data_IF_496402371839
#
_entry.id   IF_496402371839
#
_cell.length_a   1.000
_cell.length_b   1.000
_cell.length_c   1.000
_cell.angle_alpha   90.00
_cell.angle_beta   90.00
_cell.angle_gamma   90.00
#
_symmetry.space_group_name_H-M   'P 1'
#
loop_
_entity.id
_entity.type
_entity.pdbx_description
1 polymer ?
#
# COMPACT_ATOMS: atom_id res chain seq x y z
N UNK A 1 1.70 -37.48 28.82
CA UNK A 1 1.99 -36.88 27.79
C UNK A 1 1.96 -36.81 26.37
N UNK A 2 2.29 -38.04 25.70
CA UNK A 2 1.87 -38.23 24.27
C UNK A 2 -0.03 -38.83 23.60
N UNK A 3 -0.72 -38.31 24.52
CA UNK A 3 -2.08 -38.34 24.38
C UNK A 3 -2.47 -37.23 24.18
N UNK A 4 -2.04 -36.32 25.43
CA UNK A 4 -2.28 -34.98 25.84
C UNK A 4 -1.94 -34.17 24.82
N UNK A 5 -0.90 -34.19 24.04
CA UNK A 5 -0.47 -33.52 22.86
C UNK A 5 -1.27 -33.80 21.74
N UNK A 6 -2.14 -35.19 21.30
CA UNK A 6 -2.69 -35.22 20.45
C UNK A 6 -3.83 -34.80 20.54
N UNK A 7 -4.72 -34.48 21.55
CA UNK A 7 -5.79 -33.66 22.33
C UNK A 7 -5.82 -32.35 21.49
N UNK A 8 -4.24 -31.71 22.41
CA UNK A 8 -3.99 -30.74 21.98
C UNK A 8 -4.08 -30.32 20.40
N UNK A 9 -3.53 -31.40 19.03
CA UNK A 9 -3.42 -31.25 18.32
C UNK A 9 -4.48 -31.17 17.80
N UNK A 10 -5.27 -32.07 18.06
CA UNK A 10 -6.66 -32.43 17.69
C UNK A 10 -7.63 -31.34 17.41
N UNK A 11 -7.63 -30.43 19.39
CA UNK A 11 -8.13 -29.18 18.89
C UNK A 11 -7.91 -27.70 18.23
N UNK A 12 -6.32 -27.98 18.05
CA UNK A 12 -6.15 -26.66 17.28
C UNK A 12 -6.60 -26.97 15.47
N UNK A 13 -6.49 -27.75 15.75
CA UNK A 13 -7.25 -28.33 14.04
C UNK A 13 -8.34 -27.91 13.58
N UNK A 14 -9.17 -28.41 14.83
CA UNK A 14 -10.68 -28.00 14.47
C UNK A 14 -10.80 -26.20 14.66
N UNK A 15 -9.96 -25.67 15.59
CA UNK A 15 -10.28 -24.35 15.80
C UNK A 15 -10.02 -23.65 14.41
N UNK A 16 -8.38 -24.18 13.57
CA UNK A 16 -8.53 -23.66 11.96
C UNK A 16 -9.53 -23.85 11.32
N UNK A 17 -10.20 -25.16 11.92
CA UNK A 17 -11.45 -24.90 10.30
C UNK A 17 -12.50 -24.19 10.41
N UNK A 18 -12.43 -23.86 12.50
CA UNK A 18 -13.44 -22.55 12.23
C UNK A 18 -13.38 -21.38 11.64
N UNK A 19 -12.14 -21.11 11.34
CA UNK A 19 -12.22 -19.90 11.16
C UNK A 19 -11.94 -19.48 9.29
N UNK A 20 -12.09 -20.54 8.56
CA UNK A 20 -12.26 -20.40 7.46
C UNK A 20 -13.47 -20.18 6.79
N UNK A 21 -14.46 -20.16 7.65
CA UNK A 21 -16.02 -20.05 7.32
C UNK A 21 -16.56 -18.27 7.23
N UNK A 22 -17.17 -18.10 6.13
CA UNK A 22 -16.99 -16.55 6.18
C UNK A 22 -18.55 -16.18 7.05
N UNK A 23 -18.20 -15.72 7.81
CA UNK A 23 -19.28 -14.63 8.71
C UNK A 23 -20.77 -13.75 7.91
N UNK A 24 -21.75 -14.66 7.73
CA UNK A 24 -22.61 -14.36 7.08
C UNK A 24 -22.77 -12.70 8.14
N UNK A 25 -22.75 -11.59 7.56
CA UNK A 25 -23.17 -10.54 7.81
C UNK A 25 -24.59 -10.16 7.99
N UNK A 26 -25.38 -10.14 8.93
CA UNK A 26 -26.67 -9.88 9.21
C UNK A 26 -27.34 -8.51 8.69
N UNK A 27 -27.62 -8.00 7.42
CA UNK A 27 -27.97 -6.82 6.92
C UNK A 27 -29.07 -6.31 8.09
N UNK A 28 -29.07 -5.42 8.53
CA UNK A 28 -29.99 -4.53 9.68
C UNK A 28 -30.40 -3.97 8.10
N UNK A 29 -31.96 -4.14 7.39
CA UNK A 29 -32.39 -2.81 6.81
C UNK A 29 -32.94 -1.64 7.49
N UNK A 30 -31.92 -0.79 7.40
CA UNK A 30 -32.03 0.77 8.29
C UNK A 30 -33.16 1.20 7.33
N UNK A 31 -34.26 1.68 7.68
CA UNK A 31 -35.53 1.98 7.26
C UNK A 31 -34.97 3.49 6.63
N UNK A 32 -34.79 3.13 5.18
CA UNK A 32 -34.28 4.78 4.11
C UNK A 32 -35.26 5.48 4.16
N UNK A 33 -35.77 6.67 5.56
CA UNK A 33 -36.67 7.53 5.39
C UNK A 33 -36.30 8.64 4.16
N UNK A 34 -37.28 8.86 3.50
CA UNK A 34 -36.97 10.15 2.66
C UNK A 34 -36.03 11.16 2.07
N UNK A 35 -35.33 11.61 3.24
CA UNK A 35 -34.69 13.00 3.24
C UNK A 35 -33.60 12.74 4.20
N UNK A 36 -32.68 11.87 4.16
CA UNK A 36 -31.12 11.66 4.43
C UNK A 36 -30.68 12.17 3.30
N UNK A 37 -29.74 13.22 3.43
CA UNK A 37 -28.86 13.47 2.24
C UNK A 37 -27.53 12.26 2.31
N UNK A 38 -27.49 12.12 1.50
CA UNK A 38 -26.58 10.95 1.52
C UNK A 38 -25.03 11.87 1.75
N UNK A 39 -24.40 12.09 2.50
CA UNK A 39 -23.24 12.49 3.03
C UNK A 39 -22.74 10.93 3.17
N UNK A 40 -21.77 10.71 1.77
CA UNK A 40 -21.26 9.47 1.68
C UNK A 40 -19.90 10.47 2.86
N UNK A 41 -19.98 9.97 4.22
CA UNK A 41 -18.88 9.86 4.94
C UNK A 41 -17.86 8.96 4.15
N UNK A 42 -17.02 9.88 3.69
CA UNK A 42 -15.79 9.00 2.90
C UNK A 42 -15.42 8.65 4.35
N UNK A 43 -15.47 7.17 4.48
CA UNK A 43 -14.85 6.38 5.30
C UNK A 43 -13.93 5.32 4.80
N UNK A 44 -12.86 6.22 3.87
CA UNK A 44 -11.58 5.89 3.60
C UNK A 44 -10.87 5.65 5.03
N UNK A 45 -10.47 4.73 5.36
CA UNK A 45 -9.14 4.61 6.22
C UNK A 45 -8.61 5.39 5.89
N UNK A 46 -7.92 6.78 7.12
CA UNK A 46 -6.99 7.62 7.29
C UNK A 46 -5.32 6.95 6.51
N UNK A 47 -5.58 7.18 5.24
CA UNK A 47 -3.89 6.57 4.69
C UNK A 47 -2.67 7.15 5.20
N UNK A 48 -2.46 5.61 6.02
CA UNK A 48 -0.97 6.39 6.24
C UNK A 48 0.10 7.28 5.72
N UNK A 49 0.51 7.89 6.54
CA UNK A 49 1.67 9.12 5.46
C UNK A 49 3.09 8.41 4.78
N UNK A 50 3.33 8.97 3.67
CA UNK A 50 4.45 8.18 3.06
C UNK A 50 5.48 9.26 4.01
N UNK A 51 6.30 8.66 4.99
CA UNK A 51 7.45 8.88 5.46
C UNK A 51 8.99 9.21 4.66
N UNK A 52 9.27 8.32 3.63
CA UNK A 52 10.16 7.96 2.61
C UNK A 52 10.11 7.03 1.76
N UNK A 53 11.28 7.27 0.59
CA UNK A 53 11.58 6.62 -0.33
C UNK A 53 12.59 5.54 -0.15
N UNK A 54 12.26 4.57 -0.85
CA UNK A 54 13.20 3.14 -0.57
C UNK A 54 13.81 2.76 -2.08
N UNK A 55 15.22 3.84 -1.80
CA UNK A 55 16.18 3.71 -2.89
C UNK A 55 16.69 2.40 -3.27
N UNK A 56 16.74 1.44 -2.58
CA UNK A 56 17.43 0.15 -3.00
C UNK A 56 16.16 -0.87 -3.51
N UNK A 57 15.09 -0.03 -3.54
CA UNK A 57 13.83 -0.57 -4.14
C UNK A 57 13.61 -0.07 -6.02
N UNK A 58 14.30 0.71 -6.31
CA UNK A 58 14.05 1.42 -7.56
C UNK A 58 13.71 0.40 -8.65
N UNK A 59 13.04 0.35 -9.41
CA UNK A 59 13.30 -0.62 -10.48
C UNK A 59 12.65 0.31 -11.95
N UNK A 60 13.37 0.00 -13.19
CA UNK A 60 13.04 1.48 -14.02
C UNK A 60 12.12 1.89 -14.16
N UNK A 61 10.94 1.32 -13.47
CA UNK A 61 9.11 2.24 -14.09
C UNK A 61 8.99 2.38 -12.57
N UNK A 62 9.32 2.10 -11.54
CA UNK A 62 8.54 2.15 -9.72
C UNK A 62 9.14 2.46 -9.24
N UNK A 63 8.78 3.93 -8.12
CA UNK A 63 8.90 4.40 -6.88
C UNK A 63 8.25 3.53 -6.01
N UNK A 64 8.94 2.82 -4.85
CA UNK A 64 8.84 2.29 -3.68
C UNK A 64 8.65 3.31 -2.38
N UNK A 65 7.67 3.57 -1.92
CA UNK A 65 7.63 4.61 -0.68
C UNK A 65 7.05 3.87 1.01
N UNK A 66 7.79 3.95 1.87
CA UNK A 66 7.59 3.23 3.24
C UNK A 66 6.67 4.57 3.44
N UNK A 67 5.34 3.99 4.84
CA UNK A 67 4.39 4.54 5.17
C UNK A 67 4.78 4.42 6.82
N UNK A 68 4.27 5.34 7.65
CA UNK A 68 4.23 5.71 9.08
C UNK A 68 4.12 3.80 9.51
N UNK A 69 2.59 3.39 9.04
CA UNK A 69 2.36 1.72 9.34
C UNK A 69 3.46 0.68 9.00
N UNK A 70 4.47 0.78 8.83
CA UNK A 70 5.52 0.14 7.74
C UNK A 70 5.10 -0.85 6.97
N UNK A 71 3.96 -0.49 6.44
CA UNK A 71 3.50 -0.78 4.86
C UNK A 71 4.40 -0.04 3.75
N UNK A 72 4.19 -0.27 2.74
CA UNK A 72 4.93 0.32 1.08
C UNK A 72 3.86 0.49 0.20
N UNK A 73 4.06 1.28 -0.34
CA UNK A 73 3.35 2.27 -1.52
C UNK A 73 4.01 2.01 -2.87
N UNK A 74 3.62 1.52 -3.67
CA UNK A 74 4.75 1.14 -5.18
C UNK A 74 4.05 2.10 -6.41
N UNK A 75 4.52 3.33 -6.46
CA UNK A 75 4.10 4.29 -7.45
C UNK A 75 4.41 3.85 -9.53
N UNK A 76 3.68 3.23 -10.00
CA UNK A 76 3.77 3.09 -11.54
C UNK A 76 3.75 3.94 -12.42
N UNK A 77 5.23 3.81 -13.31
CA UNK A 77 5.12 5.22 -13.69
C UNK A 77 4.96 4.52 -15.45
N UNK A 78 4.03 5.25 -16.36
CA UNK A 78 4.21 4.55 -17.43
C UNK A 78 5.60 4.58 -18.66
N UNK A 79 6.19 5.33 -18.21
CA UNK A 79 7.99 5.53 -18.46
C UNK A 79 8.75 5.47 -17.75
N UNK A 80 10.11 5.16 -18.02
CA UNK A 80 11.11 5.33 -17.19
C UNK A 80 11.66 6.29 -16.20
N UNK A 81 11.62 6.27 -14.69
CA UNK A 81 11.56 7.41 -14.44
C UNK A 81 13.12 7.24 -13.42
N UNK A 82 13.96 6.02 -13.91
CA UNK A 82 15.27 5.62 -12.73
C UNK A 82 15.86 5.21 -14.12
N UNK A 83 17.33 5.40 -14.12
CA UNK A 83 18.53 4.78 -15.08
C UNK A 83 19.37 3.90 -14.70
N UNK A 84 19.76 2.96 -15.59
CA UNK A 84 20.75 2.14 -14.49
C UNK A 84 22.42 2.55 -14.70
N UNK A 85 22.97 2.48 -14.02
CA UNK A 85 24.17 2.64 -13.85
C UNK A 85 25.17 2.01 -12.60
N UNK A 86 25.82 0.85 -12.75
CA UNK A 86 27.26 0.30 -12.14
C UNK A 86 26.16 -1.19 -11.62
N UNK A 87 24.60 -1.12 -12.41
CA UNK A 87 23.94 -2.34 -11.61
C UNK A 87 23.00 -1.69 -10.85
N UNK A 88 23.17 -0.24 -10.47
CA UNK A 88 21.97 0.38 -9.50
C UNK A 88 21.23 1.15 -10.22
N UNK A 89 19.65 1.72 -9.65
CA UNK A 89 18.88 2.11 -10.42
C UNK A 89 19.04 3.89 -9.90
N UNK A 90 19.38 4.53 -10.27
CA UNK A 90 19.36 6.11 -9.61
C UNK A 90 18.49 6.91 -10.64
N UNK A 91 18.23 7.91 -10.09
CA UNK A 91 16.96 8.96 -10.12
C UNK A 91 17.48 9.98 -11.22
N UNK A 92 16.91 9.83 -12.12
CA UNK A 92 16.80 11.03 -13.58
C UNK A 92 16.45 12.27 -12.65
N UNK A 93 17.42 13.16 -12.51
CA UNK A 93 17.60 14.20 -12.54
C UNK A 93 16.75 15.53 -13.81
N UNK A 94 15.83 15.79 -13.36
CA UNK A 94 15.11 16.97 -13.96
C UNK A 94 15.06 18.26 -13.79
N UNK A 95 16.14 18.84 -12.79
CA UNK A 95 16.27 20.24 -12.49
C UNK A 95 17.19 21.23 -13.88
N UNK A 96 16.21 22.11 -14.04
CA UNK A 96 16.67 23.06 -15.07
C UNK A 96 17.56 23.73 -14.20
N UNK A 97 18.07 24.82 -15.14
CA UNK A 97 19.29 25.56 -14.68
C UNK A 97 19.09 26.97 -15.89
N UNK A 98 18.99 27.93 -15.21
CA UNK A 98 19.02 29.54 -16.25
C UNK A 98 20.10 29.80 -16.94
N UNK A 99 20.44 29.47 -18.09
CA UNK A 99 21.63 29.85 -18.53
C UNK A 99 21.90 31.53 -19.48
N UNK A 100 22.04 32.46 -18.73
CA UNK A 100 22.50 34.00 -19.34
C UNK A 100 22.82 33.64 -20.90
N UNK A 101 22.44 33.62 -22.10
CA UNK A 101 23.79 33.86 -23.58
C UNK A 101 23.74 35.39 -23.27
N UNK A 102 25.16 35.46 -23.30
CA UNK A 102 26.02 36.50 -23.35
C UNK A 102 25.96 36.97 -24.77
N UNK A 103 25.05 36.16 -25.63
CA UNK A 103 25.36 36.35 -26.93
C UNK A 103 24.85 37.53 -27.97
N UNK A 104 23.57 38.16 -27.61
CA UNK A 104 22.64 39.49 -28.31
C UNK A 104 22.73 40.59 -27.48
N UNK A 105 23.75 41.29 -27.72
CA UNK A 105 23.79 42.33 -27.27
C UNK A 105 24.22 43.20 -28.42
#
# INVERSE_FOLDING_TARGET
>A
MKHLSKYISILLVATMFLQITPIPALAMEAQKGPFAPEIAVDNKPTEAQIIGELENKREKNVKHFLKEDHTYEAVLYPLPVHYQEDGQWKEIDNTLVETTNAENQ
#
